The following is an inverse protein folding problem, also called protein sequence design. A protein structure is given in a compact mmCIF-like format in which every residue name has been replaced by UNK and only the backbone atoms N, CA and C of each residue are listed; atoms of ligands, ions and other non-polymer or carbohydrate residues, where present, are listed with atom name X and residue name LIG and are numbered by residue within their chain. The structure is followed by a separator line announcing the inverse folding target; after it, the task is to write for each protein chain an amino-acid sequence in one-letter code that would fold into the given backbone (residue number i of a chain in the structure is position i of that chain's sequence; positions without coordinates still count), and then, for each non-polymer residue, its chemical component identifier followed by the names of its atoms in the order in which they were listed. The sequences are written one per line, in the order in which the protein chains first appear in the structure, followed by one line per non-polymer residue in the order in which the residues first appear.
data_IF_757279855793
#
_entry.id   IF_757279855793
#
_cell.length_a   1.000
_cell.length_b   1.000
_cell.length_c   1.000
_cell.angle_alpha   90.00
_cell.angle_beta   90.00
_cell.angle_gamma   90.00
#
_symmetry.space_group_name_H-M   'P 1'
#
loop_
_entity.id
_entity.type
_entity.pdbx_description
1 polymer ?
#
# COMPACT_ATOMS: atom_id res chain seq x y z
N UNK A 1 -19.38 -6.31 29.66
CA UNK A 1 -18.86 -5.39 29.04
C UNK A 1 -17.84 -5.97 28.52
N UNK A 2 -17.34 -5.76 27.18
CA UNK A 2 -16.02 -6.80 26.63
C UNK A 2 -14.83 -5.88 27.43
N UNK A 3 -13.72 -6.92 27.24
CA UNK A 3 -12.78 -7.17 27.90
C UNK A 3 -11.60 -6.59 26.88
N UNK A 4 -10.47 -5.59 27.44
CA UNK A 4 -9.69 -4.76 26.78
C UNK A 4 -8.70 -5.45 25.85
N UNK A 5 -8.82 -6.95 25.83
CA UNK A 5 -8.30 -7.47 24.90
C UNK A 5 -9.41 -8.02 23.71
N UNK A 6 -10.43 -7.93 24.42
CA UNK A 6 -11.33 -8.20 22.89
C UNK A 6 -11.91 -7.05 22.17
N UNK A 7 -11.68 -5.53 22.88
CA UNK A 7 -11.55 -4.48 22.08
C UNK A 7 -10.76 -4.22 21.02
N UNK A 8 -9.01 -4.72 21.67
CA UNK A 8 -8.12 -4.86 20.46
C UNK A 8 -8.13 -5.58 19.30
N UNK A 9 -8.67 -7.41 19.52
CA UNK A 9 -8.78 -8.22 18.69
C UNK A 9 -9.59 -7.45 17.33
N UNK A 10 -11.27 -6.87 17.76
CA UNK A 10 -12.22 -6.53 16.87
C UNK A 10 -11.79 -5.09 16.24
N UNK A 11 -10.60 -3.98 16.92
CA UNK A 11 -10.05 -3.24 15.83
C UNK A 11 -9.04 -3.80 14.98
N UNK A 12 -8.53 -4.89 15.57
CA UNK A 12 -7.20 -5.81 14.30
C UNK A 12 -8.32 -5.99 12.97
N UNK A 13 -9.13 -6.75 13.62
CA UNK A 13 -10.22 -7.45 12.57
C UNK A 13 -10.84 -6.93 11.48
N UNK A 14 -11.22 -5.24 12.62
CA UNK A 14 -11.84 -4.61 11.51
C UNK A 14 -11.46 -4.07 10.34
N UNK A 15 -9.67 -3.51 10.95
CA UNK A 15 -8.64 -3.01 9.64
C UNK A 15 -8.33 -4.38 8.87
N UNK A 16 -8.16 -5.30 9.12
CA UNK A 16 -8.10 -6.73 8.39
C UNK A 16 -9.45 -7.10 7.39
N UNK A 17 -10.85 -6.69 7.99
CA UNK A 17 -11.98 -6.59 6.62
C UNK A 17 -11.95 -5.40 5.95
N UNK A 18 -11.57 -4.46 6.74
CA UNK A 18 -11.80 -3.20 5.57
C UNK A 18 -11.39 -3.35 4.44
N UNK A 19 -10.03 -4.15 4.58
CA UNK A 19 -9.11 -4.54 3.44
C UNK A 19 -9.51 -4.89 2.15
N UNK A 20 -10.42 -6.46 1.87
CA UNK A 20 -10.83 -6.63 0.94
C UNK A 20 -12.32 -5.63 0.48
N UNK A 21 -12.98 -5.06 1.49
CA UNK A 21 -13.82 -4.86 1.06
C UNK A 21 -13.56 -2.99 0.73
N UNK A 22 -12.43 -2.25 0.72
CA UNK A 22 -11.94 -1.42 0.11
C UNK A 22 -11.73 -1.87 -1.55
N UNK A 23 -10.77 -2.70 -1.40
CA UNK A 23 -10.47 -3.26 -2.59
C UNK A 23 -12.02 -3.37 -3.33
N UNK A 24 -13.00 -4.22 -3.09
CA UNK A 24 -14.10 -4.41 -3.67
C UNK A 24 -14.93 -2.96 -4.42
N UNK A 25 -15.26 -2.15 -3.34
CA UNK A 25 -15.18 -0.34 -3.66
C UNK A 25 -14.47 0.61 -4.62
N UNK A 26 -13.40 0.28 -4.25
CA UNK A 26 -12.70 1.19 -5.39
C UNK A 26 -12.11 0.46 -6.44
N UNK A 27 -12.05 -1.05 -6.84
CA UNK A 27 -11.47 -1.53 -7.85
C UNK A 27 -12.71 -1.76 -8.75
N UNK A 28 -13.71 -1.81 -8.39
CA UNK A 28 -15.34 -1.93 -9.24
C UNK A 28 -15.32 -1.05 -9.86
N UNK A 29 -14.86 -1.03 -11.10
CA UNK A 29 -15.73 0.21 -12.10
C UNK A 29 -17.40 0.32 -12.08
N UNK A 30 -17.68 2.08 -11.61
CA UNK A 30 -18.58 2.10 -10.97
C UNK A 30 -19.64 3.45 -11.18
N UNK A 31 -19.90 3.76 -11.67
CA UNK A 31 -20.31 5.80 -11.75
C UNK A 31 -21.38 6.20 -10.43
N UNK A 32 -20.50 5.70 -9.07
CA UNK A 32 -21.74 5.89 -7.87
C UNK A 32 -22.39 7.75 -7.92
N UNK A 33 -23.42 8.34 -8.03
CA UNK A 33 -24.01 9.69 -7.41
C UNK A 33 -22.96 10.02 -6.50
N UNK A 34 -22.27 11.33 -6.44
CA UNK A 34 -21.50 12.02 -5.59
C UNK A 34 -22.14 11.85 -3.97
N UNK A 35 -23.70 12.02 -3.54
CA UNK A 35 -23.43 11.71 -1.74
C UNK A 35 -23.17 10.22 -1.85
N UNK A 36 -23.49 9.26 -2.77
CA UNK A 36 -22.74 7.52 -2.69
C UNK A 36 -21.62 7.53 -2.37
N UNK A 37 -20.99 7.98 -3.31
CA UNK A 37 -19.15 8.11 -3.35
C UNK A 37 -19.10 8.53 -2.04
N UNK A 38 -19.37 9.98 -1.73
CA UNK A 38 -18.81 10.38 -0.25
C UNK A 38 -19.37 10.08 1.36
N UNK A 39 -20.56 8.87 1.15
CA UNK A 39 -20.95 8.18 1.98
C UNK A 39 -20.17 6.80 2.33
N UNK A 40 -19.71 6.28 0.91
CA UNK A 40 -18.78 5.44 1.02
C UNK A 40 -17.37 5.63 1.30
N UNK A 41 -16.66 6.72 1.05
CA UNK A 41 -15.37 7.00 1.54
C UNK A 41 -15.52 7.59 2.98
N UNK A 42 -16.28 8.46 3.30
CA UNK A 42 -16.65 8.70 4.49
C UNK A 42 -16.96 6.97 5.50
N UNK A 43 -17.26 6.86 5.28
CA UNK A 43 -17.48 5.32 6.25
C UNK A 43 -16.31 4.60 6.44
N UNK A 44 -15.79 4.55 5.35
CA UNK A 44 -14.28 3.65 5.14
C UNK A 44 -13.34 4.71 6.12
N UNK A 45 -13.33 5.56 5.79
CA UNK A 45 -12.42 6.50 6.76
C UNK A 45 -12.18 6.29 8.07
N UNK A 46 -13.95 6.16 8.33
CA UNK A 46 -14.28 6.36 9.80
C UNK A 46 -14.37 4.74 10.82
N UNK A 47 -14.45 3.64 9.88
CA UNK A 47 -14.38 2.41 10.07
C UNK A 47 -12.60 2.63 9.98
N UNK A 48 -11.74 2.82 9.33
CA UNK A 48 -10.56 2.63 9.54
C UNK A 48 -9.70 3.22 10.59
N UNK A 49 -9.76 4.50 10.47
CA UNK A 49 -9.64 5.53 11.12
C UNK A 49 -9.88 5.31 13.30
N UNK A 50 -11.38 4.73 13.49
CA UNK A 50 -12.01 4.29 14.52
C UNK A 50 -11.09 3.07 14.62
N UNK A 51 -11.03 2.08 14.48
CA UNK A 51 -10.17 1.04 14.57
C UNK A 51 -8.68 1.39 14.86
N UNK A 52 -7.90 2.04 13.98
CA UNK A 52 -6.84 2.42 13.86
C UNK A 52 -6.61 2.77 15.52
N UNK A 53 -7.24 3.97 15.59
CA UNK A 53 -7.49 4.88 17.00
C UNK A 53 -7.50 3.79 17.69
N UNK A 54 -8.34 2.67 17.95
CA UNK A 54 -8.65 2.18 19.27
C UNK A 54 -7.36 1.13 19.75
N UNK A 55 -6.62 0.45 18.78
CA UNK A 55 -5.35 0.34 19.07
C UNK A 55 -4.39 1.33 19.17
N UNK A 56 -4.04 2.47 18.33
CA UNK A 56 -2.75 3.36 18.70
C UNK A 56 -3.17 3.83 20.36
N UNK A 57 -4.54 4.21 20.69
CA UNK A 57 -4.98 5.26 21.56
C UNK A 57 -4.39 4.91 23.10
N UNK A 58 -4.61 3.87 23.29
CA UNK A 58 -3.51 3.05 24.71
C UNK A 58 -2.42 3.52 24.74
N UNK A 59 -1.78 2.65 23.33
CA UNK A 59 -0.18 3.30 23.46
C UNK A 59 0.33 4.79 23.17
N UNK A 60 -0.35 5.14 22.85
CA UNK A 60 -0.20 7.02 22.88
C UNK A 60 -0.12 7.98 23.88
N UNK A 61 -0.90 7.57 24.80
CA UNK A 61 -1.47 7.58 26.18
C UNK A 61 -0.51 7.03 27.42
N UNK A 62 0.38 5.83 27.23
CA UNK A 62 1.26 5.12 28.05
C UNK A 62 2.61 6.20 28.40
N UNK A 63 2.59 7.44 27.37
CA UNK A 63 3.98 7.98 27.75
C UNK A 63 5.38 7.34 27.24
N UNK A 64 5.15 5.94 26.77
CA UNK A 64 6.29 4.90 26.14
C UNK A 64 5.96 5.57 25.41
N UNK A 65 7.95 6.15 24.45
CA UNK A 65 8.25 6.87 23.33
C UNK A 65 8.42 5.61 22.00
N UNK A 66 8.98 4.23 22.62
CA UNK A 66 8.87 3.17 21.87
C UNK A 66 7.77 2.99 21.46
N UNK A 67 6.69 2.96 21.89
CA UNK A 67 5.37 2.47 21.50
C UNK A 67 4.43 3.45 20.78
N UNK A 68 4.67 5.11 21.24
CA UNK A 68 4.64 5.81 20.39
C UNK A 68 5.47 5.73 19.08
N UNK A 69 6.25 5.79 19.25
CA UNK A 69 6.85 5.40 17.28
C UNK A 69 6.63 4.01 16.75
N UNK A 70 6.15 2.99 16.94
CA UNK A 70 5.97 1.82 16.69
C UNK A 70 3.96 2.03 16.22
N UNK A 71 3.19 3.07 16.97
CA UNK A 71 1.94 3.49 16.52
C UNK A 71 2.50 4.38 15.70
N UNK A 72 3.33 5.78 15.09
CA UNK A 72 3.96 6.25 13.84
C UNK A 72 3.82 5.53 12.84
N UNK A 73 4.88 4.54 12.97
CA UNK A 73 5.16 3.30 11.81
C UNK A 73 3.67 2.55 11.61
N UNK A 74 2.83 2.52 12.15
CA UNK A 74 1.38 0.97 12.26
C UNK A 74 0.88 1.99 11.60
N UNK A 75 0.77 3.62 11.68
CA UNK A 75 -0.29 4.52 11.09
C UNK A 75 0.31 4.88 9.65
N UNK A 76 1.38 5.53 9.32
CA UNK A 76 2.00 5.06 8.20
C UNK A 76 2.12 4.32 6.64
N UNK A 77 1.94 2.50 7.40
CA UNK A 77 1.74 1.88 6.73
C UNK A 77 0.08 1.40 6.67
N UNK A 78 -0.77 1.87 7.36
CA UNK A 78 -1.88 2.08 6.91
C UNK A 78 -2.84 2.60 6.56
N UNK A 79 -1.79 4.19 6.41
CA UNK A 79 -2.93 5.65 5.69
C UNK A 79 -2.73 5.69 4.11
N UNK A 80 -1.44 5.15 3.56
CA UNK A 80 -1.68 4.39 2.11
C UNK A 80 -2.74 4.06 1.50
N UNK A 81 -3.16 2.94 2.36
CA UNK A 81 -4.81 1.97 1.72
C UNK A 81 -6.20 3.05 2.36
N UNK A 82 -5.57 3.61 3.42
CA UNK A 82 -6.62 4.66 3.84
C UNK A 82 -6.94 5.88 2.64
N UNK A 83 -6.09 6.60 2.04
CA UNK A 83 -6.07 6.88 0.90
C UNK A 83 -6.98 6.32 -0.28
N UNK A 84 -6.89 5.63 -0.46
CA UNK A 84 -7.35 4.90 -1.58
C UNK A 84 -8.97 4.56 -1.55
N UNK A 85 -9.43 4.91 -0.26
CA UNK A 85 -11.00 5.12 0.06
C UNK A 85 -11.17 5.89 -0.96
N UNK A 86 -10.41 7.15 -1.27
CA UNK A 86 -10.89 8.39 -1.77
C UNK A 86 -11.59 8.24 -3.38
N UNK A 87 -11.64 7.11 -4.06
CA UNK A 87 -11.65 6.77 -5.61
C UNK A 87 -12.48 5.91 -5.68
N UNK A 88 -14.22 5.51 -5.13
CA UNK A 88 -15.21 4.53 -4.88
C UNK A 88 -15.63 4.35 -6.36
N UNK A 89 -15.48 3.12 -6.61
CA UNK A 89 -15.68 2.95 -8.02
C UNK A 89 -15.18 3.71 -9.07
N UNK A 90 -13.43 3.78 -9.44
CA UNK A 90 -12.84 4.55 -10.13
C UNK A 90 -12.27 3.47 -10.50
N UNK A 91 -11.94 1.65 -10.60
CA UNK A 91 -11.88 0.87 -11.21
C UNK A 91 -10.22 0.81 -11.52
N UNK A 92 -9.74 0.23 -12.62
CA UNK A 92 -8.80 0.01 -13.28
C UNK A 92 -8.39 1.66 -14.11
N UNK A 93 -7.17 1.61 -14.73
CA UNK A 93 -6.82 3.13 -15.09
C UNK A 93 -7.54 3.32 -16.19
N UNK A 94 -7.30 2.39 -17.51
CA UNK A 94 -8.59 2.30 -18.73
C UNK A 94 -9.71 2.55 -18.34
N UNK A 95 -10.59 2.00 -17.50
CA UNK A 95 -11.91 2.37 -17.19
C UNK A 95 -12.16 3.63 -16.51
N UNK A 96 -11.55 4.56 -15.88
CA UNK A 96 -11.26 5.59 -15.69
C UNK A 96 -11.19 7.07 -16.49
N UNK A 97 -11.98 8.02 -16.14
CA UNK A 97 -11.73 9.23 -16.98
C UNK A 97 -10.57 9.94 -16.63
N UNK A 98 -10.10 11.26 -17.76
CA UNK A 98 -8.79 11.70 -17.42
C UNK A 98 -8.91 12.47 -16.41
N UNK A 99 -9.66 13.06 -15.21
CA UNK A 99 -9.83 13.53 -14.11
C UNK A 99 -9.61 12.42 -12.75
N UNK A 100 -10.12 11.55 -13.20
CA UNK A 100 -10.34 10.66 -11.99
C UNK A 100 -9.02 9.75 -11.74
N UNK A 101 -7.81 9.59 -13.11
CA UNK A 101 -6.47 8.92 -13.46
C UNK A 101 -5.56 9.66 -12.82
N UNK A 102 -5.68 11.49 -13.48
CA UNK A 102 -4.84 12.24 -12.35
C UNK A 102 -5.03 12.04 -10.95
N UNK A 103 -6.43 12.07 -9.87
CA UNK A 103 -6.59 12.46 -8.78
C UNK A 103 -6.00 11.13 -8.65
N UNK A 104 -6.21 9.78 -8.82
CA UNK A 104 -5.46 8.26 -8.44
C UNK A 104 -3.89 8.71 -8.64
N UNK A 105 -3.52 9.23 -9.23
CA UNK A 105 -1.81 9.15 -9.45
C UNK A 105 -1.00 10.44 -8.30
N UNK A 106 -2.29 11.44 -8.10
CA UNK A 106 -1.56 12.36 -6.47
C UNK A 106 -2.01 11.58 -5.90
N UNK A 107 -2.97 10.60 -5.46
CA UNK A 107 -3.11 10.19 -4.28
C UNK A 107 -1.89 9.02 -3.74
N UNK A 108 -1.76 8.41 -5.03
CA UNK A 108 -0.56 7.37 -5.31
C UNK A 108 1.22 7.38 -4.99
N UNK A 109 0.68 9.08 -5.07
CA UNK A 109 2.08 9.90 -4.96
C UNK A 109 2.28 10.04 -3.06
N UNK A 110 1.09 11.26 -3.11
CA UNK A 110 1.38 10.79 -1.47
C UNK A 110 1.28 9.55 -0.62
N UNK A 111 0.60 8.85 -1.35
CA UNK A 111 0.66 7.23 -0.42
C UNK A 111 2.63 6.77 -0.30
N UNK A 112 2.89 6.74 -1.71
CA UNK A 112 4.50 6.60 -1.69
C UNK A 112 5.02 7.35 -0.86
N UNK A 113 4.83 8.50 -0.36
CA UNK A 113 5.77 9.44 0.62
C UNK A 113 5.22 9.15 1.99
N UNK A 114 3.87 8.73 2.63
CA UNK A 114 3.99 7.77 3.82
C UNK A 114 4.75 6.52 3.89
N UNK A 115 4.37 5.53 2.61
CA UNK A 115 4.83 4.49 2.70
C UNK A 115 6.93 4.69 3.03
N UNK A 116 7.40 5.49 2.47
CA UNK A 116 8.90 5.77 2.29
C UNK A 116 9.12 5.93 4.20
N UNK A 117 8.25 7.39 4.83
CA UNK A 117 8.26 7.58 6.00
C UNK A 117 8.19 6.16 7.18
N UNK A 118 7.12 5.39 6.80
CA UNK A 118 7.26 4.33 7.38
C UNK A 118 8.54 3.05 7.50
N UNK A 119 8.89 2.92 5.80
CA UNK A 119 10.31 2.47 6.05
C UNK A 119 11.26 2.58 6.44
N UNK A 120 11.45 3.88 6.75
CA UNK A 120 12.50 4.86 7.01
C UNK A 120 12.75 4.43 8.45
N UNK A 121 11.47 4.25 9.28
CA UNK A 121 11.08 4.25 10.74
C UNK A 121 11.50 3.01 11.31
N UNK A 122 10.81 2.15 10.52
CA UNK A 122 10.84 0.64 10.40
C UNK A 122 11.83 -0.09 10.92
N UNK A 123 13.60 0.35 10.23
CA UNK A 123 14.41 -0.65 10.59
C UNK A 123 15.12 0.09 12.08
N UNK A 124 14.89 1.16 12.90
CA UNK A 124 15.17 1.92 13.97
C UNK A 124 14.19 0.91 14.74
N UNK A 125 12.67 0.99 14.93
CA UNK A 125 11.95 0.40 15.69
C UNK A 125 12.07 -0.79 15.94
N UNK A 126 12.23 -2.11 14.81
CA UNK A 126 12.74 -3.35 14.83
C UNK A 126 14.32 -3.92 15.48
N UNK A 127 15.29 -2.55 15.21
CA UNK A 127 16.69 -2.66 15.75
C UNK A 127 16.60 -2.73 17.19
N UNK A 128 15.37 -2.13 17.71
CA UNK A 128 15.40 -2.08 19.27
C UNK A 128 15.04 -2.93 19.69
N UNK A 129 14.17 -3.88 19.00
CA UNK A 129 13.52 -5.08 19.41
C UNK A 129 14.36 -6.37 19.15
N UNK A 130 15.45 -6.07 18.46
CA UNK A 130 16.79 -6.65 18.96
C UNK A 130 17.31 -7.23 17.15
N UNK A 131 16.62 -7.06 15.96
CA UNK A 131 16.36 -7.29 14.53
C UNK A 131 17.55 -6.57 13.95
N UNK A 132 18.56 -7.13 13.72
CA UNK A 132 19.39 -6.17 13.13
C UNK A 132 20.23 -6.53 10.98
N UNK A 133 19.28 -7.24 10.72
CA UNK A 133 19.84 -8.10 9.29
C UNK A 133 18.38 -7.78 8.36
N UNK A 134 17.08 -8.46 8.79
CA UNK A 134 16.27 -8.25 7.89
C UNK A 134 15.54 -7.23 7.41
N UNK A 135 15.78 -6.20 8.69
CA UNK A 135 14.87 -4.57 9.07
C UNK A 135 15.73 -3.63 7.75
N UNK A 136 16.90 -3.25 7.79
CA UNK A 136 17.86 -2.67 6.67
C UNK A 136 17.84 -3.17 5.93
N UNK A 137 17.49 -4.49 5.29
CA UNK A 137 17.32 -5.07 3.85
C UNK A 137 16.08 -4.80 3.39
N UNK A 138 15.01 -4.77 4.39
CA UNK A 138 13.70 -3.98 4.02
C UNK A 138 13.72 -2.96 3.57
N UNK A 139 14.50 -2.38 4.47
CA UNK A 139 14.60 -0.63 4.47
C UNK A 139 15.50 -0.13 3.38
N UNK A 140 16.66 -0.35 2.68
CA UNK A 140 17.06 -0.53 1.66
C UNK A 140 16.01 -0.58 0.30
N UNK A 141 15.70 -2.16 0.22
CA UNK A 141 14.81 -2.72 -0.74
C UNK A 141 13.48 -1.12 -0.86
N UNK A 142 12.54 -0.70 0.04
CA UNK A 142 11.52 -0.26 0.84
C UNK A 142 11.19 1.10 0.62
N UNK A 143 12.66 1.73 1.08
CA UNK A 143 13.00 3.53 -0.12
C UNK A 143 13.56 3.35 -1.65
N UNK A 144 13.89 2.22 -1.57
CA UNK A 144 14.08 2.57 -3.02
C UNK A 144 13.15 2.17 -3.98
N UNK A 145 12.27 1.07 -3.79
CA UNK A 145 10.83 0.91 -4.42
C UNK A 145 9.81 1.99 -3.85
N UNK A 146 9.32 2.67 -3.12
CA UNK A 146 8.92 4.20 -3.19
C UNK A 146 9.47 5.17 -3.33
N UNK A 147 10.79 5.70 -3.93
CA UNK A 147 11.53 6.50 -4.69
C UNK A 147 11.14 5.71 -5.76
N UNK A 148 11.26 5.07 -6.85
CA UNK A 148 10.87 4.41 -7.86
C UNK A 148 9.78 4.96 -8.53
N UNK A 149 8.82 4.53 -7.45
CA UNK A 149 7.28 4.99 -7.29
C UNK A 149 7.16 6.06 -7.32
N UNK A 150 7.77 7.11 -6.85
CA UNK A 150 7.41 8.55 -7.00
C UNK A 150 8.05 9.30 -8.26
N UNK A 151 8.92 8.88 -8.36
CA UNK A 151 9.18 9.14 -9.78
C UNK A 151 8.22 8.82 -10.93
N UNK A 152 7.72 6.76 -11.23
CA UNK A 152 6.53 6.67 -11.88
C UNK A 152 5.26 7.92 -11.61
N UNK A 153 5.21 7.83 -10.38
CA UNK A 153 3.74 8.92 -10.14
C UNK A 153 3.85 10.04 -10.66
N UNK A 154 4.99 10.82 -10.28
CA UNK A 154 5.17 12.03 -11.30
C UNK A 154 5.35 12.33 -12.61
N UNK A 155 5.86 11.34 -13.31
CA UNK A 155 5.45 11.28 -14.75
C UNK A 155 3.91 11.14 -15.30
N UNK A 156 3.22 10.19 -14.48
CA UNK A 156 1.66 10.03 -14.94
C UNK A 156 1.06 10.88 -14.36
N UNK A 157 1.29 11.56 -13.24
CA UNK A 157 0.50 13.12 -12.95
C UNK A 157 0.86 14.23 -13.84
N UNK A 158 2.32 14.36 -14.43
CA UNK A 158 2.31 15.51 -15.23
C UNK A 158 2.17 14.96 -17.02
N UNK A 159 2.04 14.15 -17.22
CA UNK A 159 1.12 13.15 -18.27
C UNK A 159 -0.06 13.82 -18.30
N UNK A 160 -1.03 13.35 -17.22
CA UNK A 160 -2.62 13.61 -17.32
C UNK A 160 -2.88 15.24 -17.52
N UNK A 161 -1.78 15.93 -16.93
CA UNK A 161 -2.02 17.39 -16.99
C UNK A 161 -1.78 18.15 -18.42
N UNK A 162 -0.79 17.26 -18.89
CA UNK A 162 -0.17 17.43 -20.48
C UNK A 162 -1.42 17.39 -21.27
N UNK A 163 -2.12 16.25 -21.25
CA UNK A 163 -3.53 15.54 -21.89
C UNK A 163 -4.30 16.56 -21.69
N UNK A 164 -4.65 16.46 -20.76
CA UNK A 164 -5.78 17.87 -20.40
C UNK A 164 -5.88 19.07 -21.03
N UNK A 165 -4.61 20.13 -21.16
CA UNK A 165 -4.03 20.93 -21.80
C UNK A 165 -4.11 20.99 -23.12
N UNK A 166 -3.29 19.95 -23.57
CA UNK A 166 -3.16 19.42 -25.37
C UNK A 166 -2.54 20.98 -25.60
N UNK A 167 -0.96 21.14 -25.38
CA UNK A 167 -0.39 22.07 -26.11
C UNK A 167 -0.22 21.60 -27.17
N UNK A 168 0.29 23.04 -28.19
CA UNK A 168 0.51 22.49 -29.34
C UNK A 168 1.64 21.56 -30.15
N UNK A 169 2.59 21.30 -29.35
CA UNK A 169 3.55 20.25 -28.94
C UNK A 169 3.27 19.08 -28.31
N UNK A 170 2.15 18.54 -28.52
CA UNK A 170 1.84 17.24 -27.48
C UNK A 170 2.54 16.34 -28.07
N UNK A 171 3.19 15.74 -27.48
CA UNK A 171 3.83 13.73 -27.72
C UNK A 171 2.78 13.07 -27.43
N UNK A 172 2.48 11.92 -27.46
CA UNK A 172 1.36 10.94 -27.01
C UNK A 172 2.58 10.11 -26.13
N UNK A 173 2.23 9.81 -25.21
CA UNK A 173 3.19 9.05 -24.28
C UNK A 173 2.77 7.50 -24.68
N UNK A 174 1.75 7.30 -25.33
CA UNK A 174 1.24 5.87 -25.85
C UNK A 174 2.15 5.34 -26.75
N UNK A 175 3.07 4.53 -26.85
CA UNK A 175 3.69 3.91 -27.64
C UNK A 175 5.42 4.19 -27.93
N UNK A 176 5.66 5.22 -26.65
CA UNK A 176 6.83 6.16 -26.77
C UNK A 176 7.79 5.39 -25.56
N UNK A 177 8.90 5.58 -25.99
CA UNK A 177 9.93 5.50 -24.90
C UNK A 177 9.57 6.10 -23.23
N UNK A 178 8.79 7.06 -23.53
CA UNK A 178 8.40 7.42 -22.20
C UNK A 178 7.62 6.86 -21.08
N UNK A 179 6.80 5.77 -21.91
CA UNK A 179 5.95 5.11 -21.42
C UNK A 179 6.48 3.64 -21.05
N UNK A 180 7.30 2.84 -22.05
CA UNK A 180 8.11 1.61 -21.97
C UNK A 180 9.35 1.97 -20.90
N UNK A 181 9.73 3.56 -20.62
CA UNK A 181 10.63 3.77 -19.73
C UNK A 181 9.27 3.70 -18.08
N UNK A 182 8.55 4.31 -17.94
CA UNK A 182 7.00 4.51 -17.09
C UNK A 182 7.32 3.04 -16.22
N UNK A 183 6.64 1.86 -17.76
CA UNK A 183 6.54 0.57 -17.11
C UNK A 183 7.67 -0.40 -15.96
N UNK A 184 8.62 0.24 -16.97
CA UNK A 184 10.43 -0.72 -16.20
C UNK A 184 10.18 0.54 -14.95
N UNK A 185 9.79 1.68 -14.64
CA UNK A 185 9.74 2.37 -13.11
C UNK A 185 8.69 1.46 -12.64
N UNK A 186 7.39 1.28 -12.73
CA UNK A 186 6.46 0.46 -12.08
C UNK A 186 6.84 -0.72 -11.71
N UNK A 187 7.44 -1.78 -12.68
CA UNK A 187 8.05 -3.09 -12.13
C UNK A 187 8.75 -2.97 -10.81
N UNK A 188 9.84 -2.17 -10.76
CA UNK A 188 11.28 -2.36 -10.21
C UNK A 188 10.23 -1.46 -8.56
N UNK A 189 9.50 -0.70 -8.80
CA UNK A 189 8.42 -0.10 -7.67
C UNK A 189 8.12 -1.47 -6.83
N UNK A 190 7.04 -2.09 -7.68
CA UNK A 190 6.80 -3.37 -7.15
C UNK A 190 7.06 -4.60 -6.73
N UNK A 191 8.59 -4.80 -7.64
CA UNK A 191 9.34 -5.94 -6.85
C UNK A 191 10.24 -5.48 -6.29
N UNK A 192 10.78 -3.84 -5.56
CA UNK A 192 11.21 -3.85 -3.95
C UNK A 192 10.33 -3.75 -3.06
N UNK A 193 9.31 -2.90 -3.36
CA UNK A 193 8.62 -3.33 -2.35
C UNK A 193 7.72 -4.68 -1.84
N UNK A 194 7.37 -5.55 -3.19
CA UNK A 194 7.21 -6.61 -2.49
C UNK A 194 8.73 -7.46 -1.73
N UNK A 195 9.76 -7.42 -1.82
CA UNK A 195 11.02 -8.04 -1.42
C UNK A 195 10.93 -6.93 0.15
N UNK A 196 10.79 -5.66 0.06
CA UNK A 196 10.92 -5.12 1.74
C UNK A 196 9.68 -5.80 2.50
N UNK A 197 8.46 -6.14 1.90
CA UNK A 197 7.73 -6.78 2.59
C UNK A 197 7.63 -7.85 3.06
N UNK A 198 8.46 -8.94 2.63
CA UNK A 198 9.18 -10.02 2.88
C UNK A 198 9.82 -10.47 3.85
N UNK A 199 11.04 -8.62 3.58
CA UNK A 199 12.27 -9.19 4.90
C UNK A 199 11.67 -8.58 6.05
N UNK A 200 10.29 -7.30 6.06
CA UNK A 200 9.87 -7.07 7.19
C UNK A 200 8.87 -7.99 7.84
N UNK A 201 8.35 -9.11 7.08
CA UNK A 201 7.41 -9.46 8.07
C UNK A 201 8.58 -10.75 8.79
N UNK A 202 9.56 -11.17 7.71
CA UNK A 202 10.13 -12.10 8.63
C UNK A 202 11.67 -11.51 9.68
N UNK A 203 11.38 -10.17 9.60
CA UNK A 203 11.92 -9.22 10.87
C UNK A 203 11.10 -9.59 11.81
N UNK A 204 9.53 -9.17 11.79
CA UNK A 204 8.36 -9.07 12.47
C UNK A 204 8.36 -9.87 13.31
N UNK A 205 8.91 -11.18 12.96
CA UNK A 205 8.84 -12.73 13.80
C UNK A 205 9.79 -12.51 14.81
N UNK A 206 11.40 -11.99 14.08
CA UNK A 206 12.34 -12.35 15.22
C UNK A 206 12.35 -11.26 16.08
N UNK A 207 11.35 -10.24 15.62
CA UNK A 207 11.32 -9.58 17.13
C UNK A 207 9.96 -9.74 17.57
N UNK A 208 9.34 -10.45 17.72
CA UNK A 208 8.42 -11.28 18.46
C UNK A 208 6.89 -10.55 18.11
N UNK A 209 6.97 -9.69 17.12
CA UNK A 209 5.65 -9.20 16.76
C UNK A 209 4.80 -9.45 16.08
N UNK A 210 5.04 -10.85 14.89
CA UNK A 210 4.32 -11.54 14.39
C UNK A 210 4.39 -12.89 14.64
N UNK A 211 3.53 -13.86 14.65
CA UNK A 211 4.33 -15.32 14.69
C UNK A 211 4.41 -15.35 13.18
N UNK A 212 5.66 -17.03 13.56
CA UNK A 212 6.30 -17.43 12.55
C UNK A 212 5.84 -18.16 11.23
N UNK A 213 4.49 -18.18 11.45
CA UNK A 213 3.61 -19.07 10.49
C UNK A 213 2.90 -17.82 9.38
N UNK A 214 2.20 -16.40 10.20
CA UNK A 214 2.13 -15.63 9.94
C UNK A 214 3.20 -14.98 8.87
N UNK A 215 4.17 -14.86 9.48
CA UNK A 215 5.53 -14.32 8.47
C UNK A 215 5.76 -14.58 7.01
N UNK A 216 6.02 -16.27 7.67
CA UNK A 216 6.38 -16.69 6.38
C UNK A 216 5.24 -16.86 5.33
N UNK A 217 3.83 -16.92 5.91
CA UNK A 217 2.91 -17.08 4.63
C UNK A 217 3.08 -15.67 4.07
N UNK A 218 3.35 -14.23 4.95
CA UNK A 218 3.77 -13.06 4.13
C UNK A 218 4.79 -12.63 3.33
N UNK A 219 5.93 -13.46 3.72
CA UNK A 219 6.74 -13.79 2.86
C UNK A 219 6.46 -14.68 1.32
N UNK A 220 5.50 -15.75 1.82
CA UNK A 220 5.82 -16.97 0.25
C UNK A 220 4.87 -15.40 -0.42
N UNK A 221 3.93 -15.26 0.02
CA UNK A 221 2.76 -14.59 -0.89
C UNK A 221 3.50 -13.14 -1.46
N UNK A 222 4.41 -12.88 -1.28
CA UNK A 222 5.59 -11.64 -1.36
C UNK A 222 6.46 -12.28 -2.78
N UNK A 223 7.15 -13.41 -1.90
CA UNK A 223 7.70 -14.39 -3.77
C UNK A 223 6.98 -14.86 -4.62
N UNK A 224 5.55 -15.81 -4.70
CA UNK A 224 4.86 -15.54 -5.77
C UNK A 224 4.23 -14.09 -6.12
N UNK A 225 4.02 -12.82 -5.80
CA UNK A 225 3.86 -11.91 -6.23
C UNK A 225 5.55 -11.09 -6.82
N UNK A 226 6.36 -11.60 -6.54
CA UNK A 226 7.60 -11.35 -7.35
C UNK A 226 7.72 -11.82 -8.55
N UNK A 227 7.50 -13.26 -8.35
CA UNK A 227 7.12 -14.32 -9.53
C UNK A 227 6.50 -13.71 -10.80
N UNK A 228 5.15 -13.73 -10.13
CA UNK A 228 4.57 -13.04 -11.12
C UNK A 228 4.63 -11.81 -11.79
N UNK A 229 5.18 -11.04 -11.08
CA UNK A 229 5.77 -9.91 -11.58
C UNK A 229 6.81 -9.56 -12.89
N UNK A 230 7.97 -10.87 -12.48
CA UNK A 230 8.92 -11.25 -13.32
C UNK A 230 8.10 -12.08 -14.56
N UNK A 231 7.30 -12.92 -14.64
CA UNK A 231 6.66 -13.72 -15.33
C UNK A 231 5.83 -12.39 -16.33
N UNK A 232 5.24 -11.70 -16.05
CA UNK A 232 4.56 -10.46 -16.89
C UNK A 232 5.81 -9.69 -17.60
N UNK A 233 6.90 -9.28 -16.46
CA UNK A 233 8.26 -8.85 -17.95
C UNK A 233 8.51 -9.53 -18.65
N UNK A 234 8.41 -11.02 -18.71
CA UNK A 234 8.65 -11.56 -19.89
C UNK A 234 7.97 -12.03 -20.80
N UNK A 235 6.57 -11.60 -20.56
CA UNK A 235 5.19 -11.89 -21.60
C UNK A 235 4.95 -11.01 -22.27
N UNK A 236 5.59 -9.36 -22.16
CA UNK A 236 5.36 -8.30 -22.49
C UNK A 236 5.39 -8.59 -24.32
N UNK A 237 4.44 -7.84 -24.85
CA UNK A 237 3.35 -6.39 -24.54
C UNK A 237 1.89 -6.72 -24.18
N UNK A 238 1.44 -8.08 -24.34
CA UNK A 238 0.05 -8.28 -24.13
C UNK A 238 -0.24 -8.07 -22.57
N UNK A 239 -1.44 -7.04 -22.10
CA UNK A 239 -2.62 -6.64 -21.54
C UNK A 239 -3.62 -7.12 -22.26
N UNK A 240 -4.57 -7.96 -22.10
CA UNK A 240 -5.33 -8.41 -22.93
C UNK A 240 -6.54 -8.20 -21.84
N UNK A 241 -7.63 -7.81 -22.51
CA UNK A 241 -9.25 -7.51 -22.22
C UNK A 241 -9.42 -8.40 -20.39
N UNK A 242 -8.95 -9.76 -20.56
CA UNK A 242 -9.11 -10.77 -19.25
C UNK A 242 -7.94 -10.26 -18.28
N UNK A 243 -7.45 -9.07 -18.13
CA UNK A 243 -6.10 -8.89 -17.40
C UNK A 243 -6.14 -9.84 -15.65
N UNK A 244 -7.62 -9.35 -15.37
CA UNK A 244 -7.93 -9.97 -14.24
C UNK A 244 -7.72 -11.70 -13.92
N UNK A 245 -7.41 -12.01 -15.08
CA UNK A 245 -6.80 -13.33 -15.00
C UNK A 245 -5.65 -14.06 -15.05
N UNK A 246 -4.91 -13.16 -15.14
CA UNK A 246 -3.36 -12.59 -15.51
C UNK A 246 -2.89 -12.62 -14.12
N UNK A 247 -2.10 -13.63 -13.08
CA UNK A 247 -1.92 -12.89 -11.74
C UNK A 247 -0.71 -12.12 -11.50
N UNK A 248 0.43 -12.09 -12.71
CA UNK A 248 0.98 -10.76 -13.00
C UNK A 248 0.82 -9.61 -13.21
N UNK A 249 -0.25 -9.63 -13.98
CA UNK A 249 -1.04 -8.21 -13.93
C UNK A 249 -1.95 -7.77 -12.40
N UNK A 250 -2.15 -8.43 -11.85
CA UNK A 250 -2.78 -8.15 -10.56
C UNK A 250 -1.81 -7.55 -9.97
N UNK A 251 -0.66 -8.62 -9.44
CA UNK A 251 0.71 -8.25 -8.77
C UNK A 251 1.36 -6.51 -9.23
N UNK A 252 1.22 -6.59 -10.34
CA UNK A 252 1.54 -5.53 -10.83
C UNK A 252 0.87 -4.00 -10.84
N UNK A 253 -0.56 -4.43 -10.54
CA UNK A 253 -1.43 -3.43 -9.88
C UNK A 253 -0.32 -2.34 -9.30
N UNK A 254 -0.51 -0.73 -9.34
CA UNK A 254 0.47 -0.04 -8.17
C UNK A 254 -0.14 -0.06 -6.96
N UNK A 255 -1.12 -0.42 -6.41
CA UNK A 255 -1.71 -0.06 -5.09
C UNK A 255 -1.50 -1.78 -4.77
N UNK A 256 -1.64 -2.91 -4.97
CA UNK A 256 -1.35 -4.10 -4.54
C UNK A 256 -0.25 -4.26 -3.53
N UNK A 257 0.98 -3.93 -4.26
CA UNK A 257 1.95 -4.00 -3.52
C UNK A 257 2.02 -3.18 -1.95
N UNK A 258 1.30 -2.79 -1.59
CA UNK A 258 0.99 -1.75 -0.34
C UNK A 258 -0.29 -2.43 0.29
N UNK A 259 -0.81 -3.88 0.02
CA UNK A 259 -1.86 -4.32 1.08
C UNK A 259 -1.05 -5.01 2.08
N UNK A 260 0.18 -5.52 1.58
CA UNK A 260 1.08 -6.06 2.45
C UNK A 260 1.70 -5.33 3.69
N UNK A 261 2.25 -4.17 3.34
CA UNK A 261 2.88 -3.29 4.01
C UNK A 261 1.40 -2.64 5.44
N UNK A 262 0.47 -3.17 4.98
CA UNK A 262 -0.74 -2.17 5.51
C UNK A 262 -1.28 -3.28 6.75
N UNK A 263 -0.92 -4.85 6.48
CA UNK A 263 -1.18 -5.90 6.84
C UNK A 263 -0.50 -5.64 8.33
N UNK A 264 1.08 -5.71 7.92
CA UNK A 264 2.23 -5.25 8.88
C UNK A 264 1.99 -3.72 9.93
N UNK A 265 1.43 -2.80 9.22
CA UNK A 265 0.94 -1.71 10.28
C UNK A 265 0.06 -2.35 10.50
N UNK A 266 -0.96 -2.89 10.82
CA UNK A 266 -2.21 -3.73 11.92
C UNK A 266 -1.24 -4.80 12.74
N UNK A 267 -0.40 -5.43 12.49
CA UNK A 267 0.75 -6.31 13.37
C UNK A 267 0.98 -5.13 14.43
N UNK A 268 1.92 -4.05 13.67
CA UNK A 268 2.49 -2.98 14.16
C UNK A 268 1.24 -2.29 15.57
N UNK A 269 0.45 -2.12 15.09
CA UNK A 269 -0.81 -1.39 16.22
C UNK A 269 -1.31 -2.19 17.42
N UNK A 270 -1.33 -3.44 16.95
CA UNK A 270 -1.51 -4.62 17.67
C UNK A 270 -0.49 -4.33 18.71
N UNK A 271 0.74 -4.92 18.18
CA UNK A 271 1.91 -4.72 19.25
C UNK A 271 1.93 -3.76 20.14
N UNK A 272 1.93 -2.50 19.75
CA UNK A 272 2.17 -1.31 20.45
C UNK A 272 0.56 -1.43 21.28
N UNK A 273 -0.65 -1.74 21.07
CA UNK A 273 -1.72 -2.05 21.77
C UNK A 273 -1.49 -2.68 23.00
N UNK A 274 -0.54 -4.34 23.14
CA UNK A 274 -0.35 -5.19 23.92
C UNK A 274 0.64 -5.24 25.02
N UNK A 275 1.40 -4.22 24.99
CA UNK A 275 2.62 -3.87 26.03
C UNK A 275 1.83 -2.13 26.68
#
# INVERSE_FOLDING_TARGET
MPTSTDRRTVSAMLLIVMLPVAIGIVGAPMRYATPVATALTVAQLLLIGGAAYGLAGPAWRSGDENRRRIVVVGMLLILPWALLTLMPGYGPPFAANLAMNHIRYVILFVSATFMSAAFLMLKDTLADAGERLLAPLGQAAGLLGTLVQLVWTAILIGWMITLAHKPATYLPVYGTLTENSSDVLLFFAGLLTYVATGCYALAFARAGWLGPIKAKLVAVIATIAILGLAARGLGFPDLGEDWYMVPGDIVGIPAIPWLMPYLLGVAALFRAARD
#
